data_IF_580081033616
#
_entry.id   IF_580081033616
#
_cell.length_a   1.000
_cell.length_b   1.000
_cell.length_c   1.000
_cell.angle_alpha   90.00
_cell.angle_beta   90.00
_cell.angle_gamma   90.00
#
_symmetry.space_group_name_H-M   'P 1'
#
loop_
_entity.id
_entity.type
_entity.pdbx_description
1 polymer ?
#
# COMPACT_ATOMS: atom_id res chain seq x y z
N UNK A 1 23.29 -12.28 10.07
CA UNK A 1 23.23 -10.77 10.24
C UNK A 1 22.39 -10.45 11.34
N UNK A 2 22.45 -9.16 11.84
CA UNK A 2 21.43 -8.70 12.67
C UNK A 2 19.90 -8.34 11.98
N UNK A 3 19.38 -8.41 12.13
CA UNK A 3 17.40 -7.59 11.34
C UNK A 3 17.77 -6.69 11.63
N UNK A 4 17.16 -5.63 10.94
CA UNK A 4 17.20 -4.05 11.22
C UNK A 4 16.35 -3.51 12.70
N UNK A 5 15.38 -4.73 12.70
CA UNK A 5 14.40 -4.13 14.09
C UNK A 5 14.80 -5.57 14.91
N UNK A 6 15.99 -6.53 14.88
CA UNK A 6 16.04 -7.08 15.90
C UNK A 6 15.75 -6.91 17.02
N UNK A 7 14.75 -7.10 18.04
CA UNK A 7 14.86 -6.37 19.67
C UNK A 7 13.60 -5.53 19.50
N UNK A 8 13.50 -5.09 18.98
CA UNK A 8 11.69 -3.88 18.81
C UNK A 8 11.00 -5.02 18.63
N UNK A 9 9.85 -4.86 20.16
CA UNK A 9 8.58 -5.47 20.28
C UNK A 9 7.55 -4.62 19.81
N UNK A 10 6.30 -5.34 19.35
CA UNK A 10 4.87 -4.67 18.59
C UNK A 10 3.80 -4.92 19.66
N UNK A 11 3.21 -4.64 19.68
CA UNK A 11 1.92 -4.77 20.05
C UNK A 11 0.70 -4.50 19.43
N UNK A 12 -0.01 -5.56 18.14
CA UNK A 12 -0.37 -5.18 17.52
C UNK A 12 -2.21 -5.87 17.50
N UNK A 13 -2.91 -4.44 17.50
CA UNK A 13 -4.21 -4.38 18.18
C UNK A 13 -5.24 -4.16 16.91
N UNK A 14 -4.42 -3.94 15.96
CA UNK A 14 -4.61 -3.78 14.60
C UNK A 14 -5.94 -5.24 14.02
N UNK A 15 -6.99 -4.33 13.06
CA UNK A 15 -7.49 -5.62 12.32
C UNK A 15 -7.67 -4.93 10.73
N UNK A 16 -8.40 -5.58 9.80
CA UNK A 16 -8.40 -4.91 8.66
C UNK A 16 -7.53 -5.40 7.84
N UNK A 17 -6.75 -4.24 7.44
CA UNK A 17 -6.04 -4.10 6.55
C UNK A 17 -4.59 -3.12 6.83
N UNK A 18 -4.78 -1.97 7.12
CA UNK A 18 -3.91 -0.61 7.14
C UNK A 18 -3.24 -0.82 8.03
N UNK A 19 -3.71 -1.20 8.82
CA UNK A 19 -3.12 -1.80 10.21
C UNK A 19 -2.22 -3.09 10.58
N UNK A 20 -2.88 -4.17 10.13
CA UNK A 20 -2.37 -5.16 9.66
C UNK A 20 -1.29 -5.47 8.76
N UNK A 21 -0.88 -4.13 7.71
CA UNK A 21 -0.02 -3.80 6.48
C UNK A 21 1.26 -3.21 7.68
N UNK A 22 0.91 -2.32 7.91
CA UNK A 22 1.87 -1.34 9.04
C UNK A 22 2.96 -2.08 9.58
N UNK A 23 2.29 -3.00 10.81
CA UNK A 23 3.06 -3.39 11.52
C UNK A 23 3.55 -5.24 10.65
N UNK A 24 3.06 -5.57 9.56
CA UNK A 24 3.69 -6.51 8.47
C UNK A 24 5.03 -6.14 8.16
N UNK A 25 5.12 -4.95 7.82
CA UNK A 25 6.29 -4.22 7.74
C UNK A 25 7.46 -4.35 8.71
N UNK A 26 6.77 -3.57 9.59
CA UNK A 26 7.62 -4.00 11.01
C UNK A 26 8.51 -5.15 11.23
N UNK A 27 7.38 -6.73 11.18
CA UNK A 27 7.98 -7.70 11.41
C UNK A 27 8.89 -8.10 9.94
N UNK A 28 8.52 -7.93 8.81
CA UNK A 28 9.37 -7.63 7.61
C UNK A 28 10.83 -6.84 7.85
N UNK A 29 10.97 -6.45 9.05
CA UNK A 29 12.20 -5.71 9.23
C UNK A 29 12.81 -6.81 10.28
N UNK A 30 11.83 -7.42 10.85
CA UNK A 30 12.52 -8.15 12.09
C UNK A 30 12.26 -8.29 13.67
N UNK A 31 11.28 -7.30 13.81
CA UNK A 31 10.36 -7.14 14.87
C UNK A 31 9.54 -8.18 15.57
N UNK A 32 9.42 -8.16 17.15
CA UNK A 32 8.28 -9.56 17.24
C UNK A 32 7.45 -8.77 17.17
N UNK A 33 6.37 -9.31 16.81
CA UNK A 33 5.14 -8.33 16.26
C UNK A 33 4.00 -9.51 17.16
N UNK A 34 3.25 -9.05 18.26
CA UNK A 34 2.33 -9.90 18.98
C UNK A 34 0.78 -9.35 18.80
N UNK A 35 0.23 -9.89 17.66
CA UNK A 35 -1.14 -9.76 17.21
C UNK A 35 -2.53 -10.33 18.21
N UNK A 36 -2.95 -9.46 19.33
CA UNK A 36 -3.57 -9.04 20.01
C UNK A 36 -5.54 -9.12 19.32
N UNK A 37 -5.99 -10.60 19.69
CA UNK A 37 -6.63 -11.04 18.43
C UNK A 37 -8.62 -11.32 19.92
N UNK A 38 -9.66 -10.88 19.09
CA UNK A 38 -10.70 -10.92 19.97
C UNK A 38 -11.13 -13.00 19.86
N UNK A 39 -11.30 -13.40 21.26
CA UNK A 39 -11.88 -14.94 21.85
C UNK A 39 -13.16 -15.27 20.42
N UNK A 40 -12.50 -16.45 19.69
CA UNK A 40 -13.51 -16.87 18.95
C UNK A 40 -13.73 -16.51 17.29
N UNK A 41 -13.28 -15.38 17.12
CA UNK A 41 -13.29 -14.85 15.73
C UNK A 41 -12.29 -13.89 15.50
N UNK A 42 -11.09 -13.66 16.16
CA UNK A 42 -9.79 -13.08 15.81
C UNK A 42 -10.03 -11.81 15.06
N UNK A 43 -8.83 -11.53 13.83
CA UNK A 43 -9.14 -10.45 13.28
C UNK A 43 -10.26 -10.47 12.33
N UNK A 44 -11.14 -9.89 11.47
CA UNK A 44 -12.29 -10.10 10.85
C UNK A 44 -11.71 -10.82 9.73
N UNK A 45 -10.50 -10.23 8.98
CA UNK A 45 -10.22 -11.15 8.01
C UNK A 45 -9.87 -12.84 7.75
N UNK A 46 -9.71 -13.05 9.34
CA UNK A 46 -10.01 -14.25 9.11
C UNK A 46 -11.13 -15.32 8.63
N UNK A 47 -12.88 -14.39 9.08
CA UNK A 47 -13.58 -14.72 8.48
C UNK A 47 -13.71 -14.56 6.44
N UNK A 48 -12.82 -14.35 6.03
CA UNK A 48 -12.82 -14.51 4.38
C UNK A 48 -12.05 -15.60 4.05
N UNK A 49 -12.04 -16.64 5.04
CA UNK A 49 -11.30 -17.92 4.83
C UNK A 49 -12.11 -18.77 3.39
N UNK A 50 -11.18 -19.13 2.58
CA UNK A 50 -12.27 -19.68 0.98
C UNK A 50 -12.99 -20.92 1.65
N UNK A 51 -12.59 -21.62 2.81
CA UNK A 51 -12.88 -23.16 2.85
C UNK A 51 -12.67 -22.78 5.11
N UNK A 52 -14.06 -23.93 5.16
CA UNK A 52 -13.50 -23.82 6.78
C UNK A 52 -12.43 -24.71 7.53
N UNK A 53 -11.54 -25.47 6.38
CA UNK A 53 -10.97 -26.57 6.99
C UNK A 53 -9.18 -25.48 7.49
N UNK A 54 -9.40 -24.28 6.82
CA UNK A 54 -8.78 -23.33 6.85
C UNK A 54 -8.13 -22.34 7.94
N UNK A 55 -9.18 -22.74 8.82
CA UNK A 55 -9.34 -22.44 10.56
C UNK A 55 -8.99 -21.17 10.44
N UNK A 56 -9.40 -20.25 9.50
CA UNK A 56 -8.85 -18.33 9.49
C UNK A 56 -8.22 -18.24 8.70
N UNK A 57 -7.45 -19.63 7.75
CA UNK A 57 -6.11 -18.44 7.08
C UNK A 57 -7.02 -18.36 5.46
N UNK A 58 -6.96 -16.88 5.37
CA UNK A 58 -7.88 -16.17 4.08
C UNK A 58 -6.52 -15.86 3.71
N UNK A 59 -6.25 -15.58 2.39
CA UNK A 59 -5.22 -14.75 1.42
C UNK A 59 -4.73 -13.67 1.63
N UNK A 60 -5.78 -12.73 2.08
CA UNK A 60 -6.08 -11.32 2.71
C UNK A 60 -4.90 -11.58 4.15
N UNK A 61 -5.51 -12.15 4.99
CA UNK A 61 -4.82 -12.53 6.34
C UNK A 61 -3.34 -12.81 6.54
N UNK A 62 -3.36 -13.91 5.58
CA UNK A 62 -1.86 -14.84 5.64
C UNK A 62 -0.77 -13.57 4.73
N UNK A 63 -1.43 -13.15 3.69
CA UNK A 63 -0.51 -11.42 3.25
C UNK A 63 -0.17 -10.58 4.28
N UNK A 64 -0.58 -11.02 5.42
CA UNK A 64 -0.50 -9.26 6.01
C UNK A 64 -0.23 -9.68 7.80
N UNK A 65 -0.08 -11.05 7.78
CA UNK A 65 -0.03 -11.54 9.13
C UNK A 65 0.98 -12.44 9.37
N UNK A 66 2.09 -13.15 8.16
CA UNK A 66 2.65 -13.57 8.53
C UNK A 66 3.87 -13.69 8.84
N UNK A 67 4.56 -14.82 9.92
CA UNK A 67 5.66 -13.82 10.92
C UNK A 67 5.03 -13.19 11.95
N UNK A 68 3.70 -12.61 12.39
CA UNK A 68 3.43 -12.70 13.69
C UNK A 68 3.22 -13.95 14.88
N UNK A 69 3.14 -13.55 15.40
CA UNK A 69 2.68 -14.34 17.18
C UNK A 69 0.79 -13.91 17.12
N UNK A 70 0.18 -14.67 17.39
CA UNK A 70 -1.32 -14.53 17.71
C UNK A 70 -1.67 -14.73 19.25
N UNK A 71 -1.84 -13.74 20.13
CA UNK A 71 -2.57 -13.88 21.24
C UNK A 71 -3.74 -13.71 21.70
N UNK A 72 -5.50 -14.42 21.60
CA UNK A 72 -6.24 -14.02 22.40
C UNK A 72 -6.47 -13.57 23.40
N UNK A 73 -7.07 -12.43 23.70
CA UNK A 73 -7.66 -12.02 25.03
C UNK A 73 -8.92 -11.18 24.48
N UNK A 74 -9.71 -11.18 25.48
CA UNK A 74 -11.12 -10.78 25.61
C UNK A 74 -10.41 -9.01 26.68
N UNK A 75 -10.27 -8.22 25.87
CA UNK A 75 -10.45 -6.58 26.26
C UNK A 75 -11.67 -6.21 26.70
N UNK A 76 -12.75 -6.66 26.85
CA UNK A 76 -13.78 -6.38 27.75
C UNK A 76 -13.61 -6.54 29.34
N UNK A 77 -12.81 -7.75 29.57
CA UNK A 77 -12.65 -8.13 30.83
C UNK A 77 -11.28 -7.38 31.41
N UNK A 78 -11.54 -7.05 32.85
CA UNK A 78 -10.50 -6.35 33.67
C UNK A 78 -8.91 -7.47 33.55
N UNK A 79 -9.22 -8.68 33.24
CA UNK A 79 -7.95 -9.80 33.16
C UNK A 79 -7.67 -9.28 31.62
N UNK A 80 -8.29 -8.76 30.31
CA UNK A 80 -7.87 -9.19 29.48
C UNK A 80 -6.84 -7.74 29.34
N UNK A 81 -7.56 -7.07 29.77
CA UNK A 81 -7.15 -5.65 29.59
C UNK A 81 -5.94 -5.07 30.51
N UNK A 82 -5.59 -5.90 31.84
CA UNK A 82 -4.23 -6.25 32.51
C UNK A 82 -2.87 -6.84 31.78
N UNK A 83 -3.31 -8.01 30.87
CA UNK A 83 -2.88 -8.81 29.82
C UNK A 83 -1.57 -7.83 28.62
N UNK A 84 -2.61 -6.88 28.43
CA UNK A 84 -2.39 -6.21 27.13
C UNK A 84 -1.63 -4.61 27.79
N UNK A 85 -2.08 -4.52 29.41
CA UNK A 85 -1.26 -3.58 29.98
C UNK A 85 0.05 -4.13 30.78
N UNK A 86 0.44 -5.04 30.56
CA UNK A 86 1.74 -6.56 30.81
C UNK A 86 2.15 -6.10 29.26
N UNK A 87 1.85 -6.61 28.36
CA UNK A 87 2.36 -6.31 27.08
C UNK A 87 3.02 -5.35 27.15
N UNK A 88 2.80 -4.05 26.86
CA UNK A 88 2.82 -2.55 26.93
C UNK A 88 4.13 -2.43 27.37
N UNK A 89 4.40 -3.41 29.12
CA UNK A 89 5.29 -2.65 29.75
C UNK A 89 6.30 -3.36 29.06
N UNK A 90 6.84 -4.17 27.94
CA UNK A 90 7.88 -4.71 27.12
C UNK A 90 8.14 -4.59 25.98
N UNK A 91 6.83 -3.67 25.26
CA UNK A 91 6.84 -3.27 24.20
C UNK A 91 7.78 -1.67 23.74
N UNK A 92 7.52 -2.07 22.51
CA UNK A 92 8.29 -0.23 21.93
C UNK A 92 7.53 0.30 21.36
N UNK A 93 6.64 -0.12 20.61
CA UNK A 93 5.47 -0.19 19.57
C UNK A 93 4.40 -0.85 20.24
N UNK A 94 3.17 0.16 20.21
CA UNK A 94 1.86 0.02 20.74
C UNK A 94 0.70 0.21 19.34
N UNK A 95 0.07 -0.30 18.62
CA UNK A 95 -0.34 -0.39 17.21
C UNK A 95 -2.46 -0.31 17.45
N UNK A 96 -2.97 0.43 16.72
CA UNK A 96 -4.38 0.43 17.10
C UNK A 96 -5.21 1.02 15.62
N UNK A 97 -5.92 0.48 15.26
CA UNK A 97 -6.62 0.99 14.43
C UNK A 97 -8.80 1.36 14.45
N UNK A 98 -8.33 1.03 16.05
CA UNK A 98 -9.90 1.61 16.30
C UNK A 98 -10.69 2.69 16.17
N UNK A 99 -12.02 2.93 15.78
CA UNK A 99 -12.17 4.01 15.61
C UNK A 99 -11.97 4.98 17.05
N UNK A 100 -12.12 6.35 16.33
CA UNK A 100 -11.64 7.59 18.08
C UNK A 100 -12.63 6.97 18.85
N UNK A 101 -12.04 7.37 19.86
CA UNK A 101 -12.64 6.69 21.20
C UNK A 101 -12.91 5.18 21.38
N UNK A 102 -12.66 4.57 20.73
CA UNK A 102 -13.16 2.92 21.60
C UNK A 102 -11.85 2.67 22.36
N UNK A 103 -10.44 3.63 21.74
CA UNK A 103 -9.55 2.81 22.91
C UNK A 103 -9.54 3.35 24.18
N UNK A 104 -10.21 4.50 24.26
CA UNK A 104 -10.29 5.23 25.70
C UNK A 104 -11.58 4.52 26.43
N UNK A 105 -12.56 4.18 25.68
CA UNK A 105 -13.70 2.76 26.27
C UNK A 105 -13.05 1.58 26.61
N UNK A 106 -11.73 1.49 26.22
CA UNK A 106 -11.21 -0.24 26.14
C UNK A 106 -10.09 -0.02 27.34
N UNK A 107 -9.80 1.34 27.98
CA UNK A 107 -8.88 1.90 28.94
C UNK A 107 -7.22 1.82 27.97
N UNK A 108 -7.60 1.86 26.91
CA UNK A 108 -5.81 1.72 25.94
C UNK A 108 -5.55 3.09 25.48
N UNK A 109 -5.99 4.14 26.48
CA UNK A 109 -5.46 5.46 25.70
C UNK A 109 -3.82 5.73 25.94
N UNK A 110 -3.02 6.49 24.91
CA UNK A 110 -1.95 6.96 25.17
C UNK A 110 -1.60 7.36 26.24
N UNK A 111 -2.01 8.01 26.85
CA UNK A 111 -1.40 8.77 28.22
C UNK A 111 -1.87 7.37 29.35
N UNK A 112 -2.55 6.64 29.09
CA UNK A 112 -2.52 5.38 30.20
C UNK A 112 -1.37 4.40 29.74
N UNK A 113 -1.21 4.26 28.97
CA UNK A 113 -0.19 3.18 28.32
C UNK A 113 1.00 3.84 28.78
N UNK A 114 1.76 4.94 28.27
CA UNK A 114 2.60 5.81 28.74
C UNK A 114 2.88 5.84 30.08
N UNK A 115 2.12 5.94 30.98
CA UNK A 115 2.20 5.95 32.52
C UNK A 115 2.57 4.50 32.72
N UNK A 116 2.49 3.45 32.01
CA UNK A 116 3.14 2.05 32.03
C UNK A 116 4.23 2.12 31.11
N UNK A 117 4.57 2.29 30.57
CA UNK A 117 6.08 2.79 29.55
C UNK A 117 6.05 4.25 28.98
N UNK A 118 7.01 4.94 29.29
CA UNK A 118 6.92 6.43 28.70
C UNK A 118 8.03 6.02 27.83
N UNK A 119 8.62 5.22 27.48
CA UNK A 119 9.10 5.23 26.32
C UNK A 119 7.92 4.08 24.94
N UNK A 120 7.22 4.35 25.10
CA UNK A 120 6.00 3.70 24.09
C UNK A 120 5.99 4.46 22.97
N UNK A 121 5.77 3.70 22.08
CA UNK A 121 5.58 4.68 20.86
C UNK A 121 4.04 4.21 20.45
N UNK A 122 3.30 4.97 20.55
CA UNK A 122 1.41 4.40 20.80
C UNK A 122 1.24 5.19 19.27
N UNK A 123 0.87 4.99 18.23
CA UNK A 123 0.29 4.68 17.42
C UNK A 123 -1.45 4.32 16.61
N UNK A 124 -2.11 5.21 16.63
CA UNK A 124 -3.66 5.34 15.82
C UNK A 124 -3.25 5.29 14.53
N UNK A 125 -4.00 4.33 13.52
CA UNK A 125 -4.75 4.28 12.67
C UNK A 125 -6.32 4.77 12.53
N UNK A 126 -6.61 5.65 11.85
CA UNK A 126 -7.94 5.72 11.68
C UNK A 126 -8.64 6.39 10.21
N UNK A 127 -9.82 6.58 9.95
CA UNK A 127 -9.91 7.09 8.77
C UNK A 127 -10.28 8.12 8.36
N UNK A 128 -10.34 9.03 9.39
CA UNK A 128 -10.54 10.96 9.90
C UNK A 128 -9.64 11.64 10.04
N UNK A 129 -8.86 10.28 10.87
CA UNK A 129 -7.68 11.55 12.18
C UNK A 129 -8.94 11.42 13.43
N UNK A 130 -7.91 11.44 14.37
CA UNK A 130 -8.86 11.37 15.61
C UNK A 130 -9.21 12.59 16.00
N UNK A 131 -9.18 13.98 15.23
CA UNK A 131 -9.79 15.04 15.46
C UNK A 131 -10.82 15.71 14.49
N UNK A 132 -11.50 16.62 14.80
CA UNK A 132 -12.43 17.48 13.69
C UNK A 132 -13.90 16.44 13.47
N UNK A 133 -14.72 16.82 12.74
CA UNK A 133 -16.17 16.83 12.84
C UNK A 133 -16.26 15.16 12.54
N UNK A 134 -15.03 14.90 11.07
CA UNK A 134 -15.56 13.62 10.89
C UNK A 134 -14.87 12.43 11.38
N UNK A 135 -14.31 12.79 12.70
CA UNK A 135 -13.80 11.78 13.35
C UNK A 135 -14.22 10.28 13.58
N UNK A 136 -15.28 10.80 14.35
CA UNK A 136 -16.70 9.45 14.59
C UNK A 136 -17.09 8.43 13.15
N UNK A 137 -16.90 9.25 12.12
CA UNK A 137 -17.35 8.78 10.84
C UNK A 137 -16.20 6.99 10.73
N UNK A 138 -17.39 6.11 10.18
CA UNK A 138 -17.07 4.79 9.97
C UNK A 138 -15.99 5.26 8.66
N UNK A 139 -15.27 4.32 8.02
CA UNK A 139 -14.19 4.80 6.82
C UNK A 139 -13.95 2.89 6.70
N UNK A 140 -14.24 2.63 5.58
CA UNK A 140 -12.99 2.00 4.44
C UNK A 140 -12.86 2.52 3.61
N UNK A 141 -11.75 1.99 2.56
CA UNK A 141 -11.01 1.85 1.67
C UNK A 141 -11.73 2.71 0.22
N UNK A 142 -13.09 2.53 -0.32
CA UNK A 142 -13.33 2.92 -0.87
C UNK A 142 -14.50 4.53 -0.35
N UNK A 143 -14.54 4.16 0.60
CA UNK A 143 -15.37 5.43 1.37
C UNK A 143 -14.76 6.77 1.35
N UNK A 144 -13.26 6.23 1.64
CA UNK A 144 -12.40 7.46 1.86
C UNK A 144 -11.71 7.94 0.21
N UNK A 145 -11.60 7.06 -0.41
CA UNK A 145 -11.36 7.08 -2.07
C UNK A 145 -12.38 8.29 -2.59
N UNK A 146 -14.03 7.99 -2.04
CA UNK A 146 -14.40 9.22 -2.77
C UNK A 146 -14.85 10.11 -1.94
N UNK A 147 -14.43 10.04 -0.60
CA UNK A 147 -14.42 11.66 0.04
C UNK A 147 -13.12 12.50 -0.03
N UNK A 148 -12.02 12.06 -0.69
CA UNK A 148 -11.07 13.12 -0.62
C UNK A 148 -10.58 13.51 -2.20
N UNK A 149 -11.55 13.27 -2.94
CA UNK A 149 -11.64 13.24 -4.27
C UNK A 149 -10.86 12.40 -5.41
N UNK A 150 -10.18 11.53 -4.74
CA UNK A 150 -9.67 10.10 -5.82
C UNK A 150 -10.60 9.38 -6.74
N UNK A 151 -11.70 9.08 -6.39
CA UNK A 151 -13.07 9.05 -7.44
C UNK A 151 -13.23 9.48 -8.22
N UNK A 152 -12.86 10.96 -7.95
CA UNK A 152 -13.37 12.29 -9.20
C UNK A 152 -12.34 11.97 -9.67
N UNK A 153 -11.30 11.58 -9.74
CA UNK A 153 -9.78 12.40 -10.38
C UNK A 153 -9.87 10.07 -11.70
N UNK A 154 -10.41 9.48 -11.46
CA UNK A 154 -10.40 8.05 -12.14
C UNK A 154 -11.71 7.86 -12.73
N UNK A 155 -11.50 7.27 -14.04
CA UNK A 155 -12.35 7.13 -15.21
C UNK A 155 -11.98 7.70 -16.52
N UNK A 156 -12.74 7.55 -17.61
CA UNK A 156 -12.82 7.75 -19.01
C UNK A 156 -12.68 9.36 -19.37
N UNK A 157 -13.73 10.00 -18.80
CA UNK A 157 -14.01 11.60 -18.96
C UNK A 157 -14.78 12.54 -17.41
N UNK A 158 -14.74 13.29 -17.54
CA UNK A 158 -15.76 14.42 -16.38
C UNK A 158 -17.48 14.01 -16.84
N UNK A 159 -17.91 13.22 -18.01
CA UNK A 159 -18.99 12.67 -18.34
C UNK A 159 -19.14 11.35 -17.92
N UNK A 160 -18.27 10.58 -17.79
CA UNK A 160 -18.22 9.44 -17.19
C UNK A 160 -18.69 9.01 -15.62
N UNK A 161 -19.32 8.29 -15.06
CA UNK A 161 -19.19 8.01 -13.52
C UNK A 161 -17.94 8.08 -12.68
N UNK A 162 -17.88 8.28 -11.60
CA UNK A 162 -16.66 8.14 -10.95
C UNK A 162 -16.33 7.13 -10.94
N UNK A 163 -14.83 6.35 -10.54
CA UNK A 163 -14.60 5.00 -10.36
C UNK A 163 -13.74 4.82 -9.37
N UNK A 164 -13.68 3.92 -8.56
CA UNK A 164 -13.06 4.16 -7.48
C UNK A 164 -11.39 3.11 -8.15
N UNK A 165 -10.45 3.03 -7.55
CA UNK A 165 -9.23 2.48 -7.84
C UNK A 165 -9.20 0.86 -7.79
N UNK A 166 -8.51 -0.28 -8.48
CA UNK A 166 -8.91 -1.50 -8.59
C UNK A 166 -8.60 -2.10 -7.49
N UNK A 167 -7.96 -1.73 -6.54
CA UNK A 167 -7.27 -2.62 -5.19
C UNK A 167 -7.28 -1.26 -4.08
N UNK A 168 -7.22 -2.03 -2.91
CA UNK A 168 -7.63 -0.92 -1.70
C UNK A 168 -6.22 0.00 -1.25
N UNK A 169 -5.82 0.94 -2.21
CA UNK A 169 -4.78 1.81 -2.22
C UNK A 169 -4.48 2.67 -1.42
N UNK A 170 -5.91 3.00 -0.65
CA UNK A 170 -5.90 3.84 0.40
C UNK A 170 -5.39 3.16 1.50
N UNK A 171 -6.04 1.71 1.93
CA UNK A 171 -5.34 1.00 3.36
C UNK A 171 -3.61 0.85 2.64
N UNK A 172 -3.60 0.53 1.91
CA UNK A 172 -1.94 -0.30 1.71
C UNK A 172 -1.32 1.22 1.87
N UNK A 173 -1.49 2.57 1.21
CA UNK A 173 -0.90 3.90 1.33
C UNK A 173 -1.07 4.24 2.91
N UNK A 174 -1.70 4.08 3.91
CA UNK A 174 -1.79 4.69 4.97
C UNK A 174 -1.21 3.64 5.78
N UNK A 175 -1.21 2.32 5.98
CA UNK A 175 -0.13 1.94 5.92
C UNK A 175 1.26 1.36 5.66
N UNK A 176 1.88 2.09 5.17
CA UNK A 176 2.74 2.37 4.57
C UNK A 176 3.19 3.57 5.70
N UNK A 177 2.78 4.68 4.96
CA UNK A 177 2.88 6.01 5.97
C UNK A 177 2.93 5.61 7.41
N UNK A 178 1.71 4.84 8.01
CA UNK A 178 1.96 4.22 9.33
C UNK A 178 3.58 3.64 10.09
N UNK A 179 4.06 2.56 8.91
CA UNK A 179 5.17 1.88 9.41
C UNK A 179 6.34 2.87 8.97
N UNK A 180 6.21 3.85 8.01
CA UNK A 180 7.60 5.17 7.70
C UNK A 180 6.99 5.75 9.17
N UNK A 181 6.03 6.60 9.87
CA UNK A 181 6.10 7.07 11.35
C UNK A 181 6.79 6.47 12.20
N UNK A 182 6.28 4.88 12.53
CA UNK A 182 6.78 4.18 13.49
C UNK A 182 8.67 4.05 13.35
N UNK A 183 9.18 3.75 12.01
CA UNK A 183 10.28 3.56 12.29
C UNK A 183 11.01 5.53 12.13
N UNK A 184 10.55 6.27 11.86
CA UNK A 184 10.94 7.66 11.83
C UNK A 184 10.91 7.73 13.69
N UNK A 185 9.70 7.26 14.38
CA UNK A 185 9.87 7.76 15.89
C UNK A 185 10.71 6.91 16.76
N UNK A 186 11.18 5.62 16.23
CA UNK A 186 12.31 4.27 16.69
C UNK A 186 13.70 5.12 16.32
N UNK A 187 13.86 5.88 15.40
CA UNK A 187 14.76 6.49 15.11
C UNK A 187 15.05 7.76 15.87
N UNK A 188 14.35 8.80 16.35
CA UNK A 188 14.01 9.78 17.06
C UNK A 188 14.69 9.06 18.33
N UNK A 189 13.90 8.25 18.61
CA UNK A 189 14.27 7.40 20.34
C UNK A 189 15.59 7.01 20.31
N UNK A 190 16.28 6.27 19.68
CA UNK A 190 17.38 5.85 19.33
C UNK A 190 18.47 7.01 19.52
N UNK A 191 17.99 8.15 19.01
CA UNK A 191 18.82 8.98 19.44
C UNK A 191 18.81 10.02 20.73
N UNK A 192 18.08 9.35 21.31
CA UNK A 192 18.21 10.00 23.09
C UNK A 192 17.07 10.81 22.88
N UNK A 193 15.97 11.17 22.42
CA UNK A 193 14.71 11.72 22.75
C UNK A 193 13.72 10.96 23.60
N UNK A 194 13.71 11.50 24.32
CA UNK A 194 12.76 10.40 25.87
C UNK A 194 11.29 11.18 25.69
N UNK A 195 11.13 12.03 24.82
CA UNK A 195 9.60 12.91 24.49
C UNK A 195 8.58 11.42 24.26
N UNK A 196 7.63 11.45 25.25
CA UNK A 196 6.50 10.75 24.64
C UNK A 196 5.73 11.16 22.78
N UNK A 197 5.70 9.36 22.51
CA UNK A 197 5.66 10.01 21.00
C UNK A 197 4.52 9.38 21.00
N UNK A 198 3.38 10.06 20.30
CA UNK A 198 1.70 9.65 19.89
C UNK A 198 1.77 10.26 18.35
N UNK A 199 1.41 9.14 17.55
CA UNK A 199 1.45 9.23 15.84
C UNK A 199 -0.42 8.88 15.91
N UNK A 200 -1.06 10.09 15.44
CA UNK A 200 -2.39 10.29 14.65
C UNK A 200 -1.85 9.98 12.86
N UNK A 201 -2.34 8.84 12.41
CA UNK A 201 -1.95 8.44 10.79
C UNK A 201 -3.74 8.66 10.61
N UNK A 202 -4.13 9.33 9.73
CA UNK A 202 -5.05 8.81 8.97
C UNK A 202 -5.62 8.45 7.23
N UNK A 203 -6.47 7.92 6.98
CA UNK A 203 -6.52 7.50 5.51
C UNK A 203 -6.81 8.64 4.72
N UNK A 204 -7.32 9.79 5.38
CA UNK A 204 -7.37 11.14 4.51
C UNK A 204 -6.24 11.91 4.41
N UNK A 205 -5.34 11.80 5.46
CA UNK A 205 -3.97 12.21 4.99
C UNK A 205 -2.95 11.49 3.98
N UNK A 206 -3.06 10.30 4.23
CA UNK A 206 -2.58 9.06 3.35
C UNK A 206 -2.90 9.19 1.80
N UNK A 207 -4.36 9.88 1.72
CA UNK A 207 -5.00 9.84 0.80
C UNK A 207 -3.89 11.42 0.04
N UNK A 208 -4.00 12.43 0.84
CA UNK A 208 -4.00 13.64 -0.19
C UNK A 208 -2.44 13.27 -0.11
N UNK A 209 -1.48 13.20 0.68
CA UNK A 209 -0.14 12.53 0.11
C UNK A 209 0.01 11.79 -1.08
N UNK A 210 -0.88 10.27 -1.15
CA UNK A 210 -0.78 9.69 -2.76
C UNK A 210 -1.46 10.58 -3.66
N UNK A 211 -2.16 11.57 -3.30
CA UNK A 211 -2.48 12.58 -4.52
C UNK A 211 -1.58 13.98 -4.89
N UNK A 212 -0.24 14.03 -4.18
CA UNK A 212 0.60 15.09 -3.88
C UNK A 212 0.38 15.72 -4.68
N UNK A 213 0.58 16.19 -6.33
CA UNK A 213 1.05 16.15 -7.59
C UNK A 213 -0.55 17.20 -7.87
N UNK A 214 -1.97 16.86 -7.61
CA UNK A 214 -2.76 17.59 -7.63
C UNK A 214 -3.02 18.21 -6.52
N UNK A 215 -2.85 18.05 -5.41
CA UNK A 215 -3.23 18.73 -3.97
C UNK A 215 -2.30 19.82 -4.35
N UNK A 216 -1.02 19.91 -4.97
CA UNK A 216 -0.13 20.93 -5.36
C UNK A 216 -0.78 21.41 -6.50
N UNK A 217 -1.13 21.22 -7.20
CA UNK A 217 -1.70 22.01 -8.46
C UNK A 217 -3.14 22.86 -8.06
N UNK A 218 -3.68 22.29 -7.36
CA UNK A 218 -4.58 23.16 -6.76
C UNK A 218 -4.65 24.33 -5.70
N UNK A 219 -3.09 23.94 -4.88
CA UNK A 219 -3.25 24.68 -3.87
C UNK A 219 -1.92 25.96 -3.96
N UNK A 220 -1.20 25.41 -5.18
CA UNK A 220 -0.16 26.50 -5.53
C UNK A 220 -0.51 27.23 -6.70
N UNK A 221 -1.32 26.54 -7.90
CA UNK A 221 -1.82 27.35 -8.97
C UNK A 221 -3.59 27.32 -9.31
N UNK A 222 -3.93 26.73 -8.63
CA UNK A 222 -5.70 27.61 -8.13
C UNK A 222 -6.43 26.48 -8.90
N UNK A 223 -5.78 25.38 -10.03
CA UNK A 223 -6.16 24.98 -11.01
C UNK A 223 -6.67 23.25 -10.21
N UNK A 224 -8.17 23.16 -10.69
CA UNK A 224 -8.97 22.34 -9.83
C UNK A 224 -8.79 20.70 -11.27
N UNK A 225 -8.04 20.16 -10.66
CA UNK A 225 -7.34 18.71 -11.51
C UNK A 225 -8.90 18.10 -11.97
N UNK A 226 -8.40 17.68 -13.64
CA UNK A 226 -9.46 17.26 -14.22
C UNK A 226 -9.56 15.90 -14.34
N UNK A 227 -10.14 14.80 -14.60
CA UNK A 227 -9.89 13.35 -15.18
C UNK A 227 -9.80 13.57 -16.05
N UNK A 228 -8.83 12.78 -16.83
CA UNK A 228 -8.23 12.66 -18.23
C UNK A 228 -8.29 11.23 -18.66
N UNK A 229 -8.86 10.08 -18.04
CA UNK A 229 -8.60 8.54 -18.53
C UNK A 229 -7.11 8.24 -18.21
N UNK A 230 -6.57 7.86 -19.13
CA UNK A 230 -5.44 7.23 -18.97
C UNK A 230 -3.80 8.02 -19.89
N UNK A 231 -4.42 9.47 -20.73
CA UNK A 231 -4.05 10.16 -20.71
C UNK A 231 -2.95 10.69 -19.63
N UNK A 232 -1.55 10.90 -20.14
CA UNK A 232 -0.70 11.59 -19.13
C UNK A 232 -0.60 13.12 -18.67
N UNK A 233 -0.38 13.12 -17.45
CA UNK A 233 -1.10 14.36 -16.56
C UNK A 233 -0.30 15.58 -17.45
N UNK A 234 0.52 15.57 -18.03
CA UNK A 234 1.14 16.74 -19.15
C UNK A 234 0.55 16.96 -20.18
N UNK A 235 -0.01 16.17 -20.70
CA UNK A 235 -1.13 16.33 -22.10
C UNK A 235 0.15 16.15 -23.48
N UNK A 236 0.94 15.41 -23.21
CA UNK A 236 1.28 14.62 -24.50
C UNK A 236 0.54 14.09 -25.08
N UNK A 237 0.57 13.82 -26.52
CA UNK A 237 -0.55 12.75 -27.29
C UNK A 237 0.32 11.35 -27.44
N UNK A 238 0.87 11.23 -27.09
CA UNK A 238 2.19 10.25 -26.84
C UNK A 238 2.48 9.21 -25.91
N UNK A 239 1.33 9.94 -25.24
CA UNK A 239 1.79 9.52 -23.78
C UNK A 239 0.00 9.12 -22.87
N UNK A 240 -0.47 7.94 -23.59
CA UNK A 240 -1.70 7.15 -23.40
C UNK A 240 -1.39 5.62 -23.50
N UNK A 241 -2.62 5.27 -23.21
CA UNK A 241 -3.09 4.18 -23.44
C UNK A 241 -4.07 3.23 -24.66
N UNK A 242 -3.50 2.92 -25.61
CA UNK A 242 -4.10 2.45 -27.09
C UNK A 242 -4.37 0.86 -26.82
N UNK A 243 -5.52 0.77 -27.63
CA UNK A 243 -5.51 -0.47 -28.14
C UNK A 243 -4.93 -0.79 -29.45
N UNK A 244 -4.16 -2.35 -29.68
CA UNK A 244 -3.98 -2.47 -30.77
C UNK A 244 -4.06 -3.67 -31.44
N UNK A 245 -4.16 -4.71 -31.95
CA UNK A 245 -4.04 -5.68 -32.95
C UNK A 245 -4.39 -6.98 -31.72
N UNK A 246 -3.52 -7.30 -30.35
CA UNK A 246 -4.08 -8.29 -29.62
C UNK A 246 -3.77 -7.37 -28.43
N UNK A 247 -4.50 -7.01 -27.08
CA UNK A 247 -3.97 -6.37 -26.18
C UNK A 247 -4.06 -4.89 -26.28
N UNK A 248 -3.80 -4.41 -24.84
CA UNK A 248 -3.17 -2.65 -25.03
C UNK A 248 -2.15 -2.69 -24.59
N UNK A 249 -1.81 -1.42 -24.82
CA UNK A 249 0.02 -0.83 -24.94
C UNK A 249 0.10 0.72 -24.46
N UNK A 250 0.68 0.44 -23.19
CA UNK A 250 0.54 2.07 -23.02
C UNK A 250 2.01 2.95 -23.51
N UNK A 251 1.76 4.46 -23.70
CA UNK A 251 3.34 4.88 -23.76
C UNK A 251 3.47 5.99 -23.21
N UNK A 252 4.30 6.37 -23.00
CA UNK A 252 4.88 7.74 -22.40
C UNK A 252 6.01 8.23 -23.33
N UNK A 253 5.79 9.04 -24.76
CA UNK A 253 6.51 9.79 -25.13
C UNK A 253 6.23 11.40 -25.06
N UNK A 254 6.85 11.67 -24.00
CA UNK A 254 6.31 13.26 -23.63
C UNK A 254 7.35 14.42 -23.91
N UNK A 255 8.21 13.94 -24.11
CA UNK A 255 9.35 14.64 -25.29
C UNK A 255 8.84 15.24 -26.54
N UNK A 256 9.16 16.13 -27.51
CA UNK A 256 9.23 15.72 -29.03
C UNK A 256 10.16 14.75 -29.65
N UNK A 257 11.47 14.36 -28.99
CA UNK A 257 12.28 13.61 -29.55
C UNK A 257 11.62 11.99 -29.12
N UNK A 258 10.75 11.81 -28.25
CA UNK A 258 10.39 10.30 -27.72
C UNK A 258 8.91 10.69 -28.87
N UNK A 259 8.05 11.59 -28.77
CA UNK A 259 6.90 11.77 -29.86
C UNK A 259 7.28 11.65 -31.30
N UNK A 260 7.91 11.89 -31.95
CA UNK A 260 8.50 12.01 -33.18
C UNK A 260 9.62 10.15 -33.24
N UNK A 261 10.13 9.52 -32.34
CA UNK A 261 10.20 8.59 -32.62
C UNK A 261 9.30 7.42 -32.70
N UNK A 262 8.25 8.20 -31.47
CA UNK A 262 7.02 6.72 -31.67
C UNK A 262 6.31 7.10 -33.16
N UNK A 263 6.32 8.25 -33.73
CA UNK A 263 5.33 8.63 -34.75
C UNK A 263 6.11 7.63 -36.14
N UNK A 264 7.40 7.89 -35.99
CA UNK A 264 8.56 7.23 -37.14
C UNK A 264 8.37 5.52 -36.78
N UNK A 265 8.34 4.71 -35.79
CA UNK A 265 7.83 4.06 -35.65
C UNK A 265 6.74 3.27 -36.00
N UNK A 266 5.52 3.99 -35.52
CA UNK A 266 4.26 3.85 -36.01
C UNK A 266 4.00 3.70 -37.55
N UNK A 267 4.95 4.03 -38.39
CA UNK A 267 4.70 4.85 -39.91
C UNK A 267 4.07 6.28 -39.86
N UNK A 268 3.85 6.91 -39.20
CA UNK A 268 3.21 8.43 -38.79
C UNK A 268 3.98 9.50 -38.58
N UNK A 269 4.92 9.59 -39.28
CA UNK A 269 6.07 11.09 -39.37
C UNK A 269 5.18 12.09 -39.78
N UNK A 270 4.37 12.15 -40.39
CA UNK A 270 3.28 13.14 -40.89
C UNK A 270 2.55 13.75 -39.68
N UNK A 271 2.34 13.52 -38.93
CA UNK A 271 1.96 14.17 -37.67
C UNK A 271 2.46 14.50 -36.69
N UNK A 272 3.46 14.94 -37.37
CA UNK A 272 4.66 16.38 -36.02
C UNK A 272 4.68 16.87 -37.13
N UNK A 273 4.71 16.80 -38.57
CA UNK A 273 4.92 18.22 -39.67
C UNK A 273 3.47 18.10 -39.99
N UNK A 274 2.67 17.90 -39.78
CA UNK A 274 0.83 18.45 -39.77
C UNK A 274 0.49 19.78 -38.85
N UNK A 275 0.79 20.91 -39.57
CA UNK A 275 0.68 22.09 -38.48
C UNK A 275 -1.10 21.97 -38.31
N UNK A 276 -1.83 21.01 -38.64
CA UNK A 276 -3.18 21.32 -38.16
C UNK A 276 -3.30 20.01 -37.10
N UNK A 277 -2.81 19.23 -37.11
CA UNK A 277 -2.59 17.96 -36.00
C UNK A 277 -1.95 19.00 -34.73
N UNK A 278 -0.67 19.55 -34.85
CA UNK A 278 -0.05 19.70 -33.86
C UNK A 278 0.59 21.24 -34.44
N UNK A 279 -0.30 22.28 -33.94
CA UNK A 279 0.26 24.15 -34.18
C UNK A 279 1.25 24.41 -33.88
N UNK A 280 1.24 23.40 -32.52
CA UNK A 280 2.66 24.30 -31.94
C UNK A 280 3.62 22.60 -31.43
N UNK A 281 4.95 23.25 -31.06
CA UNK A 281 5.96 22.25 -30.80
C UNK A 281 6.91 23.15 -30.35
N UNK A 282 7.54 22.58 -29.23
CA UNK A 282 8.64 22.95 -28.49
C UNK A 282 10.07 23.04 -29.70
N UNK A 283 11.03 24.17 -29.59
CA UNK A 283 11.90 24.42 -30.19
C UNK A 283 13.19 23.61 -29.81
N UNK A 284 13.05 23.01 -28.53
CA UNK A 284 13.87 21.78 -28.58
C UNK A 284 13.86 20.32 -28.47
N UNK A 285 13.92 19.42 -29.47
CA UNK A 285 14.01 17.98 -29.12
C UNK A 285 13.78 17.26 -28.02
N UNK A 286 14.73 17.62 -26.80
CA UNK A 286 14.39 17.54 -25.30
C UNK A 286 13.00 18.40 -24.41
N UNK A 287 12.06 18.97 -25.39
CA UNK A 287 11.18 19.88 -24.85
C UNK A 287 10.33 19.29 -24.20
N UNK A 288 9.45 19.45 -23.28
CA UNK A 288 7.86 18.74 -23.38
C UNK A 288 6.80 18.74 -24.07
N UNK A 289 6.05 17.89 -24.60
CA UNK A 289 4.70 18.28 -25.61
C UNK A 289 3.92 18.31 -24.05
N UNK A 290 3.40 19.45 -23.88
CA UNK A 290 2.41 20.21 -22.74
C UNK A 290 1.15 20.75 -23.78
N UNK A 291 0.12 20.14 -23.34
CA UNK A 291 -1.38 20.30 -23.82
C UNK A 291 -1.70 20.38 -25.31
N UNK A 292 -1.41 19.35 -25.76
CA UNK A 292 -1.41 19.14 -26.91
C UNK A 292 -2.07 17.66 -27.13
N UNK A 293 -2.53 17.11 -26.11
CA UNK A 293 -3.47 15.65 -26.34
C UNK A 293 -4.89 16.00 -26.62
N UNK A 294 -5.11 15.63 -28.27
CA UNK A 294 -6.00 16.55 -29.02
C UNK A 294 -6.80 14.84 -29.71
N UNK A 295 -8.09 14.91 -30.08
CA UNK A 295 -8.82 13.93 -30.54
C UNK A 295 -8.49 13.23 -31.68
N UNK A 296 -7.50 14.24 -32.94
CA UNK A 296 -7.46 13.90 -34.13
C UNK A 296 -6.16 13.22 -33.82
N UNK A 297 -5.29 13.40 -33.33
CA UNK A 297 -3.88 12.80 -32.96
C UNK A 297 -4.29 11.45 -32.30
N UNK A 298 -4.94 11.36 -31.57
CA UNK A 298 -5.42 10.07 -30.72
C UNK A 298 -5.78 9.10 -31.99
N UNK A 299 -7.13 9.89 -32.32
CA UNK A 299 -7.85 8.82 -33.31
C UNK A 299 -6.27 8.20 -34.51
N UNK A 300 -5.80 9.36 -34.92
CA UNK A 300 -4.52 8.80 -35.88
C UNK A 300 -3.39 7.63 -35.08
N UNK A 301 -3.12 7.62 -33.94
CA UNK A 301 -2.48 6.78 -33.00
C UNK A 301 -3.27 5.74 -32.87
N UNK A 302 -4.54 5.66 -32.45
CA UNK A 302 -5.72 4.64 -32.07
C UNK A 302 -5.25 3.54 -34.03
N UNK A 303 -5.21 4.30 -34.95
CA UNK A 303 -5.74 3.66 -36.06
C UNK A 303 -4.03 3.13 -36.30
N UNK A 304 -2.82 3.66 -36.19
CA UNK A 304 -1.81 2.98 -36.13
C UNK A 304 -1.48 1.83 -35.20
N UNK A 305 -1.74 2.21 -34.09
CA UNK A 305 -1.75 0.51 -33.06
C UNK A 305 -2.34 -0.36 -33.41
N UNK A 306 -3.50 -0.68 -34.35
CA UNK A 306 -4.11 -1.64 -34.40
C UNK A 306 -3.53 -2.62 -35.24
N UNK A 307 -2.38 -2.17 -35.94
CA UNK A 307 -1.61 -3.27 -36.96
C UNK A 307 -0.56 -4.41 -36.37
N UNK A 308 -0.46 -3.76 -35.37
CA UNK A 308 0.15 -5.22 -34.89
C UNK A 308 -0.18 -5.49 -33.51
N UNK A 309 -0.21 -6.18 -32.69
CA UNK A 309 0.63 -6.63 -30.99
C UNK A 309 1.03 -5.73 -30.23
N UNK A 310 0.21 -5.79 -28.69
CA UNK A 310 0.98 -4.72 -28.13
C UNK A 310 2.51 -5.63 -27.73
N UNK A 311 2.69 -6.67 -27.65
CA UNK A 311 4.08 -7.55 -27.86
C UNK A 311 4.99 -6.96 -29.04
N UNK A 312 5.02 -6.91 -30.11
CA UNK A 312 5.39 -6.49 -31.35
C UNK A 312 5.57 -5.09 -31.23
N UNK A 313 4.93 -3.86 -30.84
CA UNK A 313 4.99 -2.57 -30.21
C UNK A 313 5.73 -2.52 -28.99
N UNK A 314 5.85 -3.17 -28.23
CA UNK A 314 6.35 -2.83 -26.96
C UNK A 314 7.84 -2.98 -27.42
N UNK A 315 8.26 -4.32 -28.04
CA UNK A 315 10.00 -4.16 -28.67
C UNK A 315 9.98 -2.95 -29.79
N UNK A 316 10.10 -2.90 -30.36
CA UNK A 316 9.90 -1.86 -31.40
C UNK A 316 9.59 -0.34 -30.79
N UNK A 317 9.12 -0.22 -30.06
CA UNK A 317 9.03 1.52 -29.20
C UNK A 317 10.08 1.38 -28.67
N UNK A 318 10.33 0.22 -27.51
CA UNK A 318 11.47 0.41 -26.58
C UNK A 318 12.96 0.33 -27.35
N UNK A 319 13.40 -0.38 -28.74
CA UNK A 319 14.31 -0.01 -29.46
C UNK A 319 14.81 1.43 -30.05
N UNK A 320 13.57 2.22 -29.81
CA UNK A 320 13.54 3.51 -30.55
C UNK A 320 13.45 4.08 -29.36
N UNK A 321 13.95 4.01 -27.93
CA UNK A 321 14.08 4.97 -26.93
C UNK A 321 12.64 5.06 -26.87
N UNK A 322 11.59 5.04 -26.75
CA UNK A 322 10.03 5.56 -26.37
C UNK A 322 10.22 4.29 -25.34
N UNK A 323 9.51 5.12 -23.78
CA UNK A 323 8.72 4.36 -22.92
C UNK A 323 7.88 3.88 -23.35
N UNK A 324 7.43 2.37 -23.05
CA UNK A 324 6.08 1.95 -23.33
C UNK A 324 6.02 0.39 -22.70
N UNK A 325 4.84 -0.27 -22.66
CA UNK A 325 4.51 -1.27 -21.84
C UNK A 325 3.09 -1.87 -22.59
N UNK A 326 3.35 -3.31 -22.72
CA UNK A 326 1.96 -3.45 -23.02
C UNK A 326 1.35 -3.82 -21.13
N UNK A 327 -0.38 -3.61 -21.60
CA UNK A 327 -1.14 -3.91 -20.26
C UNK A 327 -1.31 -5.26 -19.77
N UNK A 328 -1.17 -5.37 -19.00
CA UNK A 328 -0.38 -7.05 -18.37
C UNK A 328 -1.66 -7.20 -17.40
N UNK A 329 -2.12 -8.21 -16.90
CA UNK A 329 -2.78 -8.69 -15.77
C UNK A 329 -1.96 -8.68 -14.61
N UNK A 330 -2.24 -9.66 -13.19
CA UNK A 330 -2.01 -9.55 -12.54
C UNK A 330 -0.80 -10.76 -12.13
N UNK A 331 -1.68 -11.93 -12.86
CA UNK A 331 -0.54 -12.70 -13.02
C UNK A 331 0.01 -13.03 -14.36
N UNK A 332 -0.07 -12.00 -15.07
CA UNK A 332 0.87 -12.61 -16.30
C UNK A 332 1.90 -11.43 -16.21
N UNK A 333 2.05 -10.47 -15.28
CA UNK A 333 2.83 -9.54 -14.66
C UNK A 333 4.09 -10.44 -13.37
N UNK A 334 2.75 -11.20 -12.35
CA UNK A 334 3.70 -11.63 -10.86
C UNK A 334 4.66 -13.05 -11.90
N UNK A 335 3.71 -13.89 -12.66
CA UNK A 335 4.33 -15.04 -13.72
C UNK A 335 5.37 -14.70 -14.28
N UNK A 336 5.45 -13.47 -14.81
CA UNK A 336 6.24 -12.64 -15.69
C UNK A 336 7.66 -12.09 -14.67
N UNK A 337 8.13 -10.39 -15.15
CA UNK A 337 8.82 -10.34 -15.14
C UNK A 337 8.94 -9.93 -13.25
N UNK A 338 7.67 -10.05 -12.50
CA UNK A 338 8.33 -9.87 -10.96
C UNK A 338 9.14 -11.42 -10.48
N UNK A 339 8.61 -12.52 -10.77
CA UNK A 339 9.36 -13.59 -10.30
C UNK A 339 10.52 -13.87 -11.35
N UNK A 340 10.38 -14.04 -12.60
CA UNK A 340 12.47 -13.74 -13.78
C UNK A 340 13.12 -12.54 -12.90
N UNK A 341 12.86 -11.95 -12.40
CA UNK A 341 13.56 -10.56 -11.69
C UNK A 341 14.19 -11.64 -10.56
N UNK A 342 13.28 -12.13 -10.00
CA UNK A 342 13.27 -12.80 -7.95
C UNK A 342 13.11 -11.61 -7.53
N UNK A 343 11.77 -10.96 -8.03
CA UNK A 343 11.07 -10.24 -7.11
C UNK A 343 11.31 -10.04 -5.28
N UNK A 344 10.90 -8.92 -5.14
CA UNK A 344 10.71 -8.91 -3.29
C UNK A 344 9.74 -9.35 -2.83
N UNK A 345 9.61 -11.06 -2.54
CA UNK A 345 9.28 -11.61 -1.92
C UNK A 345 9.50 -12.58 -1.19
N UNK A 346 8.88 -13.17 -0.24
CA UNK A 346 9.62 -14.72 0.91
C UNK A 346 8.78 -15.64 0.43
N UNK A 347 9.40 -17.02 0.59
CA UNK A 347 8.44 -18.30 0.01
C UNK A 347 8.21 -18.77 2.06
N UNK A 348 7.06 -18.95 2.34
CA UNK A 348 6.99 -19.95 3.25
C UNK A 348 7.30 -21.20 3.23
N UNK A 349 7.67 -21.57 4.23
CA UNK A 349 7.82 -23.17 4.03
C UNK A 349 6.82 -24.22 4.31
N UNK A 350 5.67 -23.79 4.48
CA UNK A 350 4.56 -24.84 4.00
C UNK A 350 3.54 -23.98 3.05
N UNK A 351 2.86 -24.54 1.84
CA UNK A 351 1.47 -23.24 1.76
C UNK A 351 0.45 -23.41 2.71
N UNK A 352 0.03 -22.41 3.60
CA UNK A 352 -0.90 -22.32 4.53
C UNK A 352 -2.65 -22.66 4.26
N UNK A 353 -2.39 -22.49 2.62
CA UNK A 353 -4.19 -22.96 2.37
C UNK A 353 -3.76 -24.51 1.71
N UNK A 354 -3.04 -25.13 1.88
CA UNK A 354 -3.16 -26.85 1.60
C UNK A 354 -2.69 -26.57 0.43
N UNK A 355 -1.83 -26.11 -0.33
CA UNK A 355 -1.02 -26.11 -2.01
C UNK A 355 0.07 -27.33 -1.61
N UNK A 356 0.02 -28.12 -2.84
CA UNK A 356 1.86 -28.86 -2.69
C UNK A 356 2.52 -28.12 -3.14
N UNK A 357 2.75 -26.75 -3.65
CA UNK A 357 4.00 -25.92 -3.86
C UNK A 357 4.22 -24.69 -2.63
N UNK A 358 5.11 -24.43 -2.07
CA UNK A 358 5.78 -23.32 -1.02
C UNK A 358 4.74 -22.18 -1.73
N UNK A 359 3.97 -21.57 -0.48
CA UNK A 359 3.18 -20.57 -0.86
C UNK A 359 4.42 -19.19 -0.73
N UNK A 360 3.81 -18.11 -1.61
CA UNK A 360 4.63 -16.83 -1.87
C UNK A 360 4.17 -15.73 -1.13
N UNK A 361 4.17 -14.84 -0.56
CA UNK A 361 3.74 -13.25 0.18
C UNK A 361 4.83 -12.18 -0.71
N UNK A 362 4.69 -11.21 -0.59
CA UNK A 362 5.29 -9.97 -0.80
C UNK A 362 6.10 -9.87 0.06
N UNK A 363 7.52 -9.45 0.52
CA UNK A 363 8.08 -8.55 0.97
C UNK A 363 8.19 -7.06 1.31
N UNK A 364 8.87 -5.87 1.66
CA UNK A 364 9.32 -5.10 1.64
C UNK A 364 9.27 -4.63 -0.21
N UNK A 365 8.96 -3.59 0.05
CA UNK A 365 8.55 -2.89 -1.27
C UNK A 365 10.45 -2.51 -2.19
N UNK A 366 11.43 -2.91 -1.56
CA UNK A 366 12.99 -2.54 -2.02
C UNK A 366 13.57 -3.85 -1.43
N UNK A 367 14.87 -4.08 -1.85
CA UNK A 367 16.14 -4.79 -1.65
C UNK A 367 17.24 -4.15 -0.74
N UNK A 368 17.69 -5.01 0.17
CA UNK A 368 18.73 -5.12 0.73
C UNK A 368 20.12 -5.39 0.19
N UNK A 369 20.94 -4.50 -0.66
CA UNK A 369 22.18 -5.14 -1.11
C UNK A 369 21.69 -6.29 -2.43
N UNK A 370 20.86 -6.16 -2.96
CA UNK A 370 20.19 -6.97 -4.32
C UNK A 370 19.38 -8.04 -3.44
N UNK A 371 18.77 -8.45 -2.43
CA UNK A 371 18.57 -9.18 -1.71
C UNK A 371 17.52 -8.59 -0.85
N UNK A 372 16.06 -9.85 -1.15
CA UNK A 372 14.74 -9.38 -0.14
C UNK A 372 14.96 -9.67 1.35
N UNK A 373 15.79 -9.39 1.98
CA UNK A 373 16.11 -10.05 3.15
C UNK A 373 14.59 -10.20 4.24
N UNK A 374 14.00 -11.58 4.59
CA UNK A 374 13.23 -11.30 5.06
C UNK A 374 12.25 -12.70 4.99
N UNK A 375 12.83 -13.61 6.09
CA UNK A 375 12.29 -14.91 6.16
C UNK A 375 11.24 -14.58 6.59
N UNK A 376 10.13 -14.76 6.54
CA UNK A 376 8.20 -14.80 6.91
C UNK A 376 8.42 -15.83 7.42
N UNK A 377 8.05 -15.97 8.63
CA UNK A 377 7.64 -17.08 9.42
C UNK A 377 5.99 -17.01 8.72
N UNK A 378 5.50 -18.70 9.63
CA UNK A 378 4.44 -18.80 9.09
C UNK A 378 2.90 -18.15 9.44
N UNK A 379 2.19 -17.71 8.86
CA UNK A 379 0.77 -17.27 9.30
C UNK A 379 0.42 -17.41 10.40
N UNK A 380 0.46 -16.91 11.42
CA UNK A 380 -0.13 -17.81 13.00
C UNK A 380 -1.64 -18.46 12.99
N UNK A 381 -2.05 -19.23 13.55
CA UNK A 381 -3.38 -19.95 13.93
C UNK A 381 -4.02 -18.65 15.04
N UNK A 382 -5.44 -18.97 14.94
CA UNK A 382 -5.73 -17.94 16.36
C UNK A 382 -5.47 -18.85 17.53
N UNK A 383 -4.69 -17.59 18.60
CA UNK A 383 -4.23 -17.70 19.76
C UNK A 383 -2.84 -18.51 19.88
N UNK A 384 -2.29 -19.62 18.75
CA UNK A 384 -1.60 -20.36 18.36
C UNK A 384 -0.58 -20.11 19.48
N UNK A 385 0.07 -18.71 19.71
CA UNK A 385 1.15 -18.25 20.62
C UNK A 385 0.33 -17.86 22.27
N UNK A 386 -0.81 -17.95 22.56
CA UNK A 386 -1.27 -17.13 24.00
C UNK A 386 -0.28 -17.81 25.13
N UNK A 387 -0.47 -19.66 24.98
CA UNK A 387 0.21 -20.15 25.88
C UNK A 387 1.98 -19.66 26.33
N UNK A 388 2.32 -19.20 25.42
CA UNK A 388 4.07 -19.16 25.35
C UNK A 388 4.18 -17.33 25.43
N UNK A 389 3.13 -16.70 24.98
CA UNK A 389 3.30 -15.26 25.37
C UNK A 389 3.19 -14.98 27.30
N UNK A 390 2.14 -15.79 27.66
CA UNK A 390 1.51 -15.53 28.98
C UNK A 390 2.48 -16.29 29.94
N UNK A 391 3.27 -17.26 29.29
CA UNK A 391 4.88 -17.46 29.86
C UNK A 391 5.78 -16.96 29.97
N UNK A 392 5.81 -16.28 28.75
CA UNK A 392 7.43 -14.83 28.64
C UNK A 392 6.70 -13.80 29.93
N UNK A 393 5.38 -13.43 29.73
CA UNK A 393 5.37 -12.33 30.68
C UNK A 393 5.40 -12.73 32.07
N UNK A 394 4.84 -14.07 32.24
CA UNK A 394 5.38 -14.84 33.98
C UNK A 394 6.57 -14.84 34.16
N UNK A 395 7.69 -15.35 33.32
CA UNK A 395 8.45 -15.55 33.46
C UNK A 395 9.43 -13.99 33.65
N UNK A 396 8.89 -12.93 32.77
CA UNK A 396 9.77 -11.57 33.03
C UNK A 396 9.31 -11.04 34.58
N UNK A 397 8.70 -11.49 35.62
CA UNK A 397 7.71 -11.30 36.82
C UNK A 397 6.89 -10.62 36.57
N UNK A 398 6.06 -10.71 35.60
CA UNK A 398 4.29 -10.09 35.30
C UNK A 398 3.47 -11.61 36.53
N UNK A 399 2.52 -10.78 37.01
CA UNK A 399 1.32 -12.11 37.87
C UNK A 399 0.63 -12.37 36.44
N UNK A 400 0.85 -13.67 35.83
CA UNK A 400 -0.18 -13.88 34.89
C UNK A 400 -0.65 -15.12 35.22
N UNK A 401 -2.13 -15.35 35.03
CA UNK A 401 -2.93 -16.38 35.54
C UNK A 401 -3.77 -17.21 34.25
N UNK A 402 -3.04 -18.22 33.47
CA UNK A 402 -4.10 -18.84 32.48
C UNK A 402 -5.76 -18.41 32.40
#
# INVERSE_FOLDING_TARGET
>A
MMRPLEGIRVIDLTHVLAGPFATHQLCMLGADVIKVEKPGQGDQTRGLALRPELKGLAPGFVALNAGKRSVVVDLKTDHGRGVVEQLVATADVFVENFRPGKAAKLGLTPDRLQAINPQLIYCSISGWGQVGPNASRPAYDHVIQAATGMMSLQGDDSAAPPTKVGFPVVDIGTGMSAANAILAALLRRARGDTAPIVLDVSMVDASAQLMSGMVASYWLAGTAPQRVGNRGFVGSPGSDTFPTAEGWISTAANTLRQFQALCTVLGRADIVTDKTLLPTLPDSPDGFLTDLANKAVRDELVKAFAAESADSWEEKLMAAGVPASKVQTVASYLDGHYLRTGGAHAQLAMHPLGGSAPAQILNEGYRWAGEAPMRAGAPPKLGEHTEDVLEELAAGGAKVRA
#
